data_IF_822364106147
#
_entry.id   IF_822364106147
#
_cell.length_a   1.000
_cell.length_b   1.000
_cell.length_c   1.000
_cell.angle_alpha   90.00
_cell.angle_beta   90.00
_cell.angle_gamma   90.00
#
_symmetry.space_group_name_H-M   'P 1'
#
loop_
_entity.id
_entity.type
_entity.pdbx_description
1 polymer ?
#
# COMPACT_ATOMS: atom_id res chain seq x y z
N UNK A 1 0.79 57.62 7.32
CA UNK A 1 0.66 57.04 6.38
C UNK A 1 1.39 55.80 5.48
N UNK A 2 1.24 54.50 6.59
CA UNK A 2 1.68 53.07 6.23
C UNK A 2 0.72 52.15 6.28
N UNK A 3 -0.45 51.70 5.88
CA UNK A 3 -1.67 50.82 5.56
C UNK A 3 -1.90 49.81 4.31
N UNK A 4 -1.51 50.75 3.43
CA UNK A 4 -2.04 50.49 1.85
C UNK A 4 -0.92 49.75 1.07
N UNK A 5 -0.02 48.98 1.48
CA UNK A 5 0.50 47.76 0.72
C UNK A 5 0.37 46.60 0.71
N UNK A 6 -0.53 46.00 1.31
CA UNK A 6 -0.68 44.55 1.82
C UNK A 6 -1.67 44.21 0.66
N UNK A 7 -2.61 44.83 0.31
CA UNK A 7 -3.62 44.18 -0.53
C UNK A 7 -3.82 43.98 -1.72
N UNK A 8 -2.63 43.88 -2.51
CA UNK A 8 -2.14 44.10 -3.96
C UNK A 8 -1.64 42.64 -4.11
N UNK A 9 -1.06 41.91 -3.01
CA UNK A 9 0.29 41.07 -3.05
C UNK A 9 -1.25 39.78 -3.50
N UNK A 10 -1.73 39.25 -2.61
CA UNK A 10 -2.91 38.58 -2.04
C UNK A 10 -3.62 38.45 -3.64
N UNK A 11 -4.16 39.15 -3.96
CA UNK A 11 -5.23 38.94 -5.52
C UNK A 11 -4.25 38.72 -6.71
N UNK A 12 -2.92 38.57 -6.48
CA UNK A 12 -2.26 38.33 -8.03
C UNK A 12 -2.24 36.80 -7.71
N UNK A 13 -1.72 35.73 -6.70
CA UNK A 13 -1.79 34.83 -6.01
C UNK A 13 -2.85 33.47 -6.33
N UNK A 14 -4.56 34.08 -6.56
CA UNK A 14 -5.54 33.55 -6.55
C UNK A 14 -5.87 33.55 -8.20
N UNK A 15 -4.93 34.62 -8.93
CA UNK A 15 -5.33 34.54 -10.64
C UNK A 15 -4.18 33.37 -10.97
N UNK A 16 -3.76 33.03 -10.24
CA UNK A 16 -1.94 32.52 -11.06
C UNK A 16 -2.81 30.88 -10.78
N UNK A 17 -3.13 30.55 -9.79
CA UNK A 17 -3.70 29.19 -9.65
C UNK A 17 -4.69 28.42 -10.58
N UNK A 18 -6.26 29.65 -10.98
CA UNK A 18 -7.04 29.30 -11.83
C UNK A 18 -6.28 29.03 -13.17
N UNK A 19 -5.21 29.74 -13.70
CA UNK A 19 -4.87 29.72 -14.93
C UNK A 19 -4.07 27.64 -15.46
N UNK A 20 -3.76 27.21 -14.19
CA UNK A 20 -2.78 26.26 -14.50
C UNK A 20 -4.35 25.33 -14.89
N UNK A 21 -5.19 24.92 -14.39
CA UNK A 21 -6.33 24.10 -14.36
C UNK A 21 -7.29 24.02 -15.75
N UNK A 22 -7.01 25.30 -16.75
CA UNK A 22 -7.68 25.79 -17.50
C UNK A 22 -6.79 24.73 -19.21
N UNK A 23 -5.42 24.62 -18.96
CA UNK A 23 -4.65 24.41 -19.83
C UNK A 23 -4.49 22.76 -19.94
N UNK A 24 -5.48 22.13 -19.33
CA UNK A 24 -5.35 20.62 -19.07
C UNK A 24 -6.46 20.45 -20.05
N UNK A 25 -7.37 21.26 -20.64
CA UNK A 25 -8.59 20.74 -21.43
C UNK A 25 -8.33 20.94 -22.80
N UNK A 26 -7.80 20.79 -23.64
CA UNK A 26 -7.69 21.53 -25.03
C UNK A 26 -8.33 20.70 -25.62
N UNK A 27 -9.53 21.01 -26.15
CA UNK A 27 -10.28 20.00 -27.31
C UNK A 27 -11.70 19.69 -26.69
N UNK A 28 -12.05 19.88 -25.30
CA UNK A 28 -13.48 19.83 -24.78
C UNK A 28 -14.28 21.06 -25.96
N UNK A 29 -15.19 20.61 -26.41
CA UNK A 29 -16.07 21.20 -27.22
C UNK A 29 -17.10 22.15 -26.13
N UNK A 30 -17.29 21.14 -25.35
CA UNK A 30 -17.95 21.15 -23.92
C UNK A 30 -17.96 21.03 -22.66
N UNK A 31 -17.68 21.95 -21.67
CA UNK A 31 -17.94 21.24 -19.83
C UNK A 31 -19.24 21.02 -19.87
N UNK A 32 -19.42 19.74 -19.25
CA UNK A 32 -20.58 19.92 -18.37
C UNK A 32 -20.62 18.56 -17.24
N UNK A 33 -21.58 19.55 -16.03
CA UNK A 33 -21.30 19.16 -15.28
C UNK A 33 -22.06 17.44 -15.14
N UNK A 34 -21.38 16.81 -14.25
CA UNK A 34 -22.06 15.20 -14.41
C UNK A 34 -21.80 14.49 -12.74
N UNK A 35 -23.09 14.12 -12.20
CA UNK A 35 -23.07 13.40 -11.30
C UNK A 35 -23.67 11.81 -11.34
N UNK A 36 -22.97 11.12 -10.22
CA UNK A 36 -23.50 9.53 -10.27
C UNK A 36 -23.63 9.37 -8.90
N UNK A 37 -24.49 7.92 -8.58
CA UNK A 37 -23.86 7.41 -7.46
C UNK A 37 -23.84 5.86 -7.56
N UNK A 38 -23.36 5.11 -6.57
CA UNK A 38 -23.10 3.97 -7.29
C UNK A 38 -22.74 2.79 -5.48
N UNK A 39 -23.29 1.72 -5.47
CA UNK A 39 -22.68 0.78 -4.38
C UNK A 39 -22.59 -0.21 -5.17
N UNK A 40 -21.11 -0.90 -4.51
CA UNK A 40 -20.24 -2.29 -4.81
C UNK A 40 -20.25 -2.62 -4.03
N UNK A 41 -19.94 -4.42 -3.97
CA UNK A 41 -20.08 -5.74 -3.42
C UNK A 41 -18.76 -6.20 -3.17
N UNK A 42 -18.16 -6.58 -2.53
CA UNK A 42 -16.65 -7.37 -2.77
C UNK A 42 -17.05 -8.66 -3.54
N UNK A 43 -16.25 -9.12 -4.50
CA UNK A 43 -16.37 -10.32 -4.77
C UNK A 43 -14.75 -10.96 -5.06
N UNK A 44 -13.88 -10.36 -5.04
CA UNK A 44 -12.99 -11.17 -3.60
C UNK A 44 -11.90 -10.49 -3.59
N UNK A 45 -11.35 -10.72 -2.32
CA UNK A 45 -9.99 -9.55 -1.50
C UNK A 45 -9.33 -10.65 -1.42
N UNK A 46 -7.93 -9.93 -1.18
CA UNK A 46 -6.59 -10.74 -0.59
C UNK A 46 -6.21 -9.61 0.35
N UNK A 47 -6.16 -9.84 1.40
CA UNK A 47 -5.86 -9.22 2.79
C UNK A 47 -4.16 -9.81 3.66
N UNK A 48 -3.64 -8.58 3.51
CA UNK A 48 -2.50 -8.89 4.73
C UNK A 48 -2.35 -8.14 5.93
N UNK A 49 -1.34 -8.74 6.62
CA UNK A 49 -1.81 -7.69 7.66
C UNK A 49 -0.14 -7.37 8.43
N UNK A 50 0.11 -6.14 8.69
CA UNK A 50 2.03 -5.92 9.40
C UNK A 50 1.19 -5.02 10.36
N UNK A 51 2.66 -4.95 11.10
CA UNK A 51 2.65 -4.31 12.62
C UNK A 51 3.85 -3.34 12.21
N UNK A 52 3.79 -2.48 12.27
CA UNK A 52 4.76 -1.25 12.29
C UNK A 52 6.17 -1.38 13.72
N UNK A 53 7.13 -0.75 13.36
CA UNK A 53 8.18 -0.43 14.60
C UNK A 53 7.61 0.37 15.77
N UNK A 54 7.22 0.97 15.68
CA UNK A 54 5.71 1.57 16.65
C UNK A 54 4.70 1.04 17.12
N UNK A 55 4.33 -0.31 16.61
CA UNK A 55 3.47 -1.20 17.16
C UNK A 55 2.58 -1.08 16.49
N UNK A 56 2.07 -0.15 15.74
CA UNK A 56 0.84 -0.28 15.05
C UNK A 56 0.43 -1.08 13.60
N UNK A 57 -1.09 -1.33 13.91
CA UNK A 57 -1.27 -2.66 12.62
C UNK A 57 -1.70 -1.64 11.38
N UNK A 58 -0.95 -2.14 10.44
CA UNK A 58 -1.50 -1.76 9.08
C UNK A 58 -2.37 -2.70 8.41
N UNK A 59 -3.21 -2.78 7.42
CA UNK A 59 -3.85 -3.90 6.56
C UNK A 59 -3.87 -3.34 5.57
N UNK A 60 -3.63 -3.96 4.53
CA UNK A 60 -3.39 -3.88 3.33
C UNK A 60 -4.29 -4.91 2.33
N UNK A 61 -5.67 -4.44 1.82
CA UNK A 61 -6.20 -5.12 1.22
C UNK A 61 -6.57 -5.15 -0.32
N UNK A 62 -6.15 -5.98 -1.21
CA UNK A 62 -6.47 -5.85 -2.54
C UNK A 62 -8.04 -6.36 -3.02
N UNK A 63 -9.10 -5.86 -3.22
CA UNK A 63 -10.21 -6.10 -3.49
C UNK A 63 -10.78 -5.77 -5.17
N UNK A 64 -11.50 -6.95 -5.30
CA UNK A 64 -12.64 -6.53 -6.63
C UNK A 64 -13.89 -6.11 -6.24
N UNK A 65 -14.94 -5.09 -6.66
CA UNK A 65 -16.20 -4.84 -6.19
C UNK A 65 -17.16 -4.85 -7.46
N UNK A 66 -18.47 -5.20 -7.25
CA UNK A 66 -19.18 -5.07 -9.04
C UNK A 66 -20.73 -4.28 -7.90
N UNK A 67 -21.25 -3.90 -8.73
CA UNK A 67 -22.53 -3.40 -8.17
C UNK A 67 -22.93 -2.22 -9.83
N UNK A 68 -23.88 -1.36 -8.99
CA UNK A 68 -24.51 -0.89 -10.16
C UNK A 68 -24.56 0.88 -9.96
N UNK A 69 -24.03 1.43 -11.01
CA UNK A 69 -23.92 3.40 -11.10
C UNK A 69 -25.35 3.96 -11.63
N UNK A 70 -25.84 5.11 -11.42
CA UNK A 70 -27.10 5.51 -11.45
C UNK A 70 -26.52 6.88 -11.68
N UNK A 71 -27.45 8.05 -12.20
CA UNK A 71 -26.68 9.19 -12.65
C UNK A 71 -27.00 9.97 -14.12
N UNK A 72 -26.41 10.69 -14.56
CA UNK A 72 -26.54 10.92 -15.72
C UNK A 72 -26.11 9.76 -16.55
N UNK A 73 -26.19 9.74 -17.85
CA UNK A 73 -25.93 8.93 -19.05
C UNK A 73 -24.32 8.35 -19.09
N UNK A 74 -23.75 9.21 -18.98
CA UNK A 74 -22.08 8.70 -18.72
C UNK A 74 -21.64 7.81 -17.65
N UNK A 75 -22.84 8.12 -16.49
CA UNK A 75 -22.36 7.37 -14.97
C UNK A 75 -23.50 6.21 -14.67
N UNK A 76 -24.31 5.96 -15.70
CA UNK A 76 -25.31 4.94 -15.04
C UNK A 76 -24.55 3.44 -16.17
N UNK A 77 -24.97 2.83 -15.39
CA UNK A 77 -24.96 1.31 -15.51
C UNK A 77 -24.11 0.17 -14.60
N UNK A 78 -23.91 -0.97 -15.30
CA UNK A 78 -22.45 -1.54 -14.37
C UNK A 78 -21.43 -1.62 -13.51
N UNK A 79 -21.17 -1.56 -12.78
CA UNK A 79 -19.65 -1.04 -12.17
C UNK A 79 -18.98 -1.44 -12.09
N UNK A 80 -17.63 -1.84 -12.49
CA UNK A 80 -16.33 -2.77 -11.66
C UNK A 80 -15.58 -1.88 -11.51
N UNK A 81 -15.34 -2.58 -10.27
CA UNK A 81 -14.29 -1.36 -9.41
C UNK A 81 -12.97 -2.54 -8.91
N UNK A 82 -11.73 -2.04 -8.88
CA UNK A 82 -10.43 -2.49 -8.45
C UNK A 82 -10.02 -1.65 -7.21
N UNK A 83 -9.81 -2.12 -6.14
CA UNK A 83 -9.60 -1.35 -4.85
C UNK A 83 -7.82 -2.24 -4.57
N UNK A 84 -6.89 -0.64 -4.36
CA UNK A 84 -6.17 -0.98 -2.79
C UNK A 84 -6.45 -0.37 -2.02
N UNK A 85 -6.81 -0.96 -0.85
CA UNK A 85 -6.64 -0.29 0.68
C UNK A 85 -5.31 -0.16 1.46
N UNK A 86 -4.47 0.86 2.10
CA UNK A 86 -3.96 0.60 3.01
C UNK A 86 -4.44 1.17 4.76
N UNK A 87 -4.71 0.66 5.39
CA UNK A 87 -5.42 1.47 6.67
C UNK A 87 -4.70 1.01 8.10
N UNK A 88 -4.30 1.93 8.27
CA UNK A 88 -3.96 1.65 9.73
C UNK A 88 -5.30 1.46 10.61
N UNK A 89 -5.31 0.18 11.11
CA UNK A 89 -6.64 0.38 11.88
C UNK A 89 -6.64 0.56 12.93
N UNK A 90 -5.09 1.20 13.85
CA UNK A 90 -4.87 1.30 15.50
C UNK A 90 -5.32 2.72 15.18
N UNK A 91 -5.23 3.53 14.34
CA UNK A 91 -5.29 4.66 13.95
C UNK A 91 -6.89 5.43 13.54
N UNK A 92 -7.67 4.11 13.10
CA UNK A 92 -8.48 3.93 11.94
C UNK A 92 -8.52 5.14 10.15
N UNK A 93 -7.23 5.40 9.67
CA UNK A 93 -7.17 6.49 9.12
C UNK A 93 -6.36 5.36 7.73
N UNK A 94 -6.23 5.73 6.62
CA UNK A 94 -5.20 5.78 5.70
C UNK A 94 -5.57 6.12 4.12
N UNK A 95 -5.76 4.94 3.23
CA UNK A 95 -5.83 5.46 1.88
C UNK A 95 -6.92 4.30 0.66
N UNK A 96 -7.26 4.22 0.12
CA UNK A 96 -7.99 3.67 -0.88
C UNK A 96 -7.64 4.22 -2.34
N UNK A 97 -6.94 2.99 -3.35
CA UNK A 97 -6.87 4.04 -4.49
C UNK A 97 -7.19 2.66 -5.33
N UNK A 98 -7.53 3.19 -6.89
CA UNK A 98 -8.10 1.68 -7.81
C UNK A 98 -8.57 2.56 -8.88
N UNK A 99 -8.85 2.02 -9.43
CA UNK A 99 -9.54 2.20 -11.03
C UNK A 99 -11.37 1.59 -10.55
N UNK A 100 -12.07 2.15 -11.51
CA UNK A 100 -13.31 1.74 -12.08
C UNK A 100 -13.56 1.71 -13.42
N UNK A 101 -14.65 1.27 -13.71
CA UNK A 101 -15.19 0.84 -15.08
C UNK A 101 -16.84 0.90 -15.09
N UNK A 102 -17.48 1.73 -15.85
CA UNK A 102 -18.53 1.70 -15.83
C UNK A 102 -19.45 1.20 -17.24
N UNK A 103 -20.05 0.29 -17.56
CA UNK A 103 -20.42 -0.22 -18.57
C UNK A 103 -21.73 0.59 -18.70
N UNK A 104 -21.50 1.47 -19.98
CA UNK A 104 -22.87 2.40 -20.20
C UNK A 104 -23.22 1.86 -21.39
N UNK A 105 -24.99 1.84 -21.60
CA UNK A 105 -25.06 1.67 -22.64
C UNK A 105 -24.97 2.26 -24.25
N UNK A 106 -24.94 1.76 -24.98
CA UNK A 106 -25.29 1.89 -26.36
C UNK A 106 -23.47 2.99 -26.96
N UNK A 107 -22.07 2.50 -25.85
CA UNK A 107 -21.09 3.31 -26.51
C UNK A 107 -19.90 2.59 -25.49
N UNK A 108 -18.94 3.52 -24.88
CA UNK A 108 -17.43 3.07 -24.91
C UNK A 108 -17.66 3.22 -23.33
N UNK A 109 -17.28 2.07 -22.33
CA UNK A 109 -17.59 2.09 -20.68
C UNK A 109 -17.00 3.82 -20.59
N UNK A 110 -17.22 4.15 -19.49
CA UNK A 110 -16.92 5.01 -18.58
C UNK A 110 -15.50 4.64 -17.38
N UNK A 111 -14.34 5.25 -17.24
CA UNK A 111 -13.55 4.89 -16.82
C UNK A 111 -12.69 5.34 -16.42
N UNK A 112 -12.35 4.90 -15.02
CA UNK A 112 -11.29 6.16 -14.38
C UNK A 112 -10.42 5.84 -13.26
N UNK A 113 -9.21 6.01 -12.86
CA UNK A 113 -8.47 5.73 -11.80
C UNK A 113 -8.79 6.83 -10.63
N UNK A 114 -8.89 6.55 -9.37
CA UNK A 114 -8.75 7.60 -8.12
C UNK A 114 -7.66 7.04 -7.20
N UNK A 115 -8.03 7.86 -6.36
CA UNK A 115 -7.57 7.92 -4.86
C UNK A 115 -7.93 8.64 -3.84
N UNK A 116 -8.14 8.30 -2.84
CA UNK A 116 -9.20 8.66 -2.07
C UNK A 116 -8.30 8.33 -0.56
N UNK A 117 -8.77 9.30 0.44
CA UNK A 117 -8.26 9.48 1.93
C UNK A 117 -9.54 8.16 2.29
N UNK A 118 -9.13 7.41 3.58
CA UNK A 118 -9.46 6.97 4.24
C UNK A 118 -9.97 7.06 6.00
N UNK A 119 -11.20 7.38 6.49
CA UNK A 119 -11.12 7.63 7.66
C UNK A 119 -12.23 7.55 8.65
N UNK A 120 -12.09 6.51 9.37
CA UNK A 120 -13.53 5.82 10.29
C UNK A 120 -14.35 5.03 9.27
N UNK A 121 -13.62 4.48 8.45
CA UNK A 121 -15.23 4.22 6.94
C UNK A 121 -15.70 4.75 6.22
N UNK A 122 -15.27 6.44 6.20
CA UNK A 122 -15.58 7.15 4.92
C UNK A 122 -14.78 7.09 4.50
N UNK A 123 -14.59 7.26 2.68
CA UNK A 123 -13.42 8.02 1.75
C UNK A 123 -13.65 8.83 1.24
N UNK A 124 -13.25 9.91 0.91
CA UNK A 124 -13.00 11.09 0.06
C UNK A 124 -11.84 11.32 -0.51
N UNK A 125 -12.11 11.57 -1.89
CA UNK A 125 -11.13 11.42 -2.76
C UNK A 125 -11.32 12.15 -4.12
N UNK A 126 -10.76 11.87 -5.31
CA UNK A 126 -10.35 12.31 -6.71
C UNK A 126 -10.71 11.12 -7.77
N UNK A 127 -11.31 10.72 -8.46
CA UNK A 127 -11.45 10.05 -9.72
C UNK A 127 -11.02 10.83 -11.27
N UNK A 128 -10.08 10.11 -11.81
CA UNK A 128 -9.50 11.22 -13.16
C UNK A 128 -9.53 10.07 -14.53
N UNK A 129 -10.46 10.43 -15.52
CA UNK A 129 -10.25 9.04 -16.27
C UNK A 129 -11.06 9.65 -17.93
N UNK A 130 -11.73 9.01 -18.40
CA UNK A 130 -12.60 9.48 -19.65
C UNK A 130 -13.37 8.40 -19.33
N UNK A 131 -14.41 9.75 -19.83
CA UNK A 131 -16.10 9.40 -20.08
C UNK A 131 -16.55 8.85 -21.45
N UNK A 132 -17.73 8.32 -21.48
CA UNK A 132 -18.39 7.53 -22.35
C UNK A 132 -17.89 8.32 -23.88
N UNK A 133 -18.12 9.24 -23.87
CA UNK A 133 -17.87 9.71 -25.42
C UNK A 133 -16.08 9.56 -25.57
N UNK A 134 -16.49 9.53 -26.81
CA UNK A 134 -14.87 10.05 -27.81
C UNK A 134 -14.19 11.12 -26.77
N UNK A 135 -13.04 10.77 -26.90
CA UNK A 135 -12.04 11.97 -25.74
C UNK A 135 -12.53 13.01 -24.68
N UNK A 136 -13.60 12.49 -24.20
CA UNK A 136 -14.13 13.29 -22.68
C UNK A 136 -13.34 12.98 -21.95
N UNK A 137 -13.02 13.69 -21.17
CA UNK A 137 -12.08 13.38 -19.62
C UNK A 137 -13.42 13.20 -18.82
N UNK A 138 -12.93 12.86 -17.47
CA UNK A 138 -13.81 12.76 -16.55
C UNK A 138 -13.13 13.48 -15.35
N UNK A 139 -13.08 14.09 -14.68
CA UNK A 139 -12.63 14.27 -13.23
C UNK A 139 -14.01 14.77 -12.54
N UNK A 140 -13.30 14.09 -11.41
CA UNK A 140 -14.95 13.85 -10.29
C UNK A 140 -14.44 13.67 -9.07
N UNK A 141 -14.97 14.20 -7.50
CA UNK A 141 -15.11 13.81 -6.44
C UNK A 141 -15.41 13.00 -6.13
N UNK A 142 -14.93 11.79 -5.57
CA UNK A 142 -15.08 10.45 -4.87
C UNK A 142 -15.63 10.38 -3.26
N UNK A 143 -16.76 10.14 -2.97
CA UNK A 143 -17.12 9.80 -1.59
C UNK A 143 -17.74 8.76 -1.29
N UNK A 144 -17.66 7.74 -0.36
CA UNK A 144 -18.24 7.02 -0.03
C UNK A 144 -17.76 6.56 1.52
N UNK A 145 -19.20 5.35 1.43
CA UNK A 145 -18.42 4.74 3.10
C UNK A 145 -18.13 3.14 2.47
N UNK A 146 -16.44 3.31 3.20
CA UNK A 146 -16.19 2.12 2.25
C UNK A 146 -15.28 0.86 3.40
N UNK A 147 -16.03 -0.45 3.09
CA UNK A 147 -15.03 -1.70 4.04
C UNK A 147 -14.35 -2.29 3.22
N UNK A 148 -13.37 -2.69 3.17
CA UNK A 148 -12.04 -3.47 2.44
C UNK A 148 -12.98 -4.84 2.41
N UNK A 149 -13.76 -5.58 2.91
CA UNK A 149 -14.62 -6.71 2.95
C UNK A 149 -15.45 -6.50 2.47
N UNK A 150 -16.12 -5.66 2.49
CA UNK A 150 -18.29 -5.21 1.84
C UNK A 150 -17.86 -4.52 0.72
N UNK A 151 -17.23 -4.09 0.56
CA UNK A 151 -17.04 -2.94 -0.69
C UNK A 151 -17.82 -1.44 -0.56
N UNK A 152 -18.04 -0.48 -1.21
CA UNK A 152 -18.94 0.81 -1.64
C UNK A 152 -20.03 0.64 -1.00
N UNK A 153 -19.97 1.91 -0.22
CA UNK A 153 -21.63 1.99 0.02
C UNK A 153 -22.12 3.29 -0.15
N UNK A 154 -23.43 4.08 -0.60
CA UNK A 154 -23.80 5.45 -0.14
C UNK A 154 -22.47 6.15 -1.30
N UNK A 155 -21.81 5.66 -2.52
CA UNK A 155 -20.56 6.27 -3.02
C UNK A 155 -21.16 7.34 -4.11
N UNK A 156 -20.43 8.51 -3.99
CA UNK A 156 -20.87 9.21 -5.13
C UNK A 156 -19.61 10.25 -6.00
N UNK A 157 -20.14 10.22 -6.83
CA UNK A 157 -19.13 10.93 -8.35
C UNK A 157 -19.65 12.05 -8.60
N UNK A 158 -18.88 13.12 -7.92
CA UNK A 158 -19.12 14.88 -8.22
C UNK A 158 -20.40 14.92 -7.63
N UNK A 159 -20.80 16.15 -7.40
CA UNK A 159 -21.48 16.96 -6.43
C UNK A 159 -21.50 17.25 -4.72
N UNK A 160 -19.88 16.58 -4.63
CA UNK A 160 -19.66 16.93 -2.95
C UNK A 160 -18.68 17.26 -2.71
N UNK A 161 -18.46 18.35 -1.90
CA UNK A 161 -16.92 18.55 -1.02
C UNK A 161 -16.42 17.24 -0.66
N UNK A 162 -15.08 17.72 -1.04
CA UNK A 162 -14.20 16.40 -1.03
C UNK A 162 -13.76 17.12 0.69
N UNK A 163 -13.93 16.41 1.51
CA UNK A 163 -13.35 17.18 2.97
C UNK A 163 -13.16 15.89 3.41
N UNK A 164 -11.38 15.96 4.29
CA UNK A 164 -10.64 14.56 4.31
C UNK A 164 -9.93 15.51 5.05
N UNK A 165 -8.88 14.53 6.15
CA UNK A 165 -7.99 15.12 6.51
C UNK A 165 -7.23 14.07 5.98
N UNK A 166 -6.07 15.29 5.70
CA UNK A 166 -4.73 14.34 5.08
C UNK A 166 -4.09 13.25 5.64
N UNK A 167 -3.77 12.55 4.64
CA UNK A 167 -3.05 11.16 5.42
C UNK A 167 -1.66 11.18 4.54
N UNK A 168 -0.20 11.04 5.47
CA UNK A 168 0.93 10.66 5.05
C UNK A 168 0.85 9.45 4.80
N UNK A 169 1.21 8.44 3.83
CA UNK A 169 1.51 6.74 4.06
C UNK A 169 2.94 7.15 3.56
N UNK A 170 3.57 7.27 4.50
CA UNK A 170 5.47 6.77 4.33
C UNK A 170 5.34 5.45 3.42
N UNK A 171 6.52 5.42 3.35
CA UNK A 171 7.07 4.11 2.34
C UNK A 171 7.38 3.06 3.10
N UNK A 172 6.27 2.24 3.55
CA UNK A 172 6.41 0.94 4.17
C UNK A 172 5.83 -0.09 3.12
N UNK A 173 6.48 -1.09 3.04
CA UNK A 173 6.48 -1.82 2.30
C UNK A 173 5.94 -3.00 3.56
N UNK A 174 4.89 -3.49 3.51
CA UNK A 174 4.15 -4.73 4.04
C UNK A 174 4.99 -5.79 3.62
N UNK A 175 6.07 -6.22 3.43
CA UNK A 175 6.55 -7.53 3.75
C UNK A 175 6.11 -8.24 4.76
N UNK A 176 6.10 -8.85 5.04
CA UNK A 176 6.03 -9.62 6.32
C UNK A 176 7.88 -10.21 6.55
N UNK A 177 7.70 -8.96 7.71
CA UNK A 177 9.20 -9.39 8.20
C UNK A 177 9.81 -10.52 7.94
N UNK A 178 10.09 -11.44 6.98
CA UNK A 178 11.26 -12.70 7.02
C UNK A 178 11.39 -12.26 8.37
N UNK A 179 11.13 -13.37 9.27
CA UNK A 179 12.15 -13.55 10.28
C UNK A 179 13.61 -13.09 10.29
N UNK A 180 13.98 -12.09 10.43
CA UNK A 180 15.34 -11.40 10.29
C UNK A 180 15.81 -12.69 11.25
N UNK A 181 16.54 -13.97 10.76
CA UNK A 181 16.89 -14.97 11.23
C UNK A 181 18.05 -13.91 12.03
N UNK A 182 18.31 -14.06 13.56
CA UNK A 182 19.37 -13.15 13.99
C UNK A 182 20.47 -13.82 13.36
N UNK A 183 21.29 -13.47 12.59
CA UNK A 183 22.40 -13.81 11.99
C UNK A 183 23.65 -13.70 13.04
N UNK A 184 23.78 -14.62 14.13
CA UNK A 184 25.15 -14.57 14.45
C UNK A 184 26.05 -14.89 13.78
N UNK A 185 27.19 -14.15 14.15
CA UNK A 185 28.33 -14.48 13.02
C UNK A 185 29.27 -14.87 14.38
N UNK A 186 30.61 -15.64 14.37
CA UNK A 186 31.81 -15.73 15.30
C UNK A 186 33.22 -16.16 14.36
N UNK A 187 33.94 -15.39 14.17
CA UNK A 187 35.34 -15.84 13.87
C UNK A 187 36.20 -16.46 14.84
N UNK A 188 36.58 -17.58 15.12
CA UNK A 188 38.24 -17.70 16.26
C UNK A 188 38.67 -19.22 16.62
N UNK A 189 38.96 -19.57 17.16
CA UNK A 189 39.40 -21.49 17.36
C UNK A 189 38.29 -22.39 17.87
N UNK A 190 37.96 -22.84 17.65
CA UNK A 190 36.37 -23.93 18.24
C UNK A 190 37.03 -24.17 19.23
N UNK A 191 36.61 -24.20 20.72
CA UNK A 191 36.19 -24.54 21.52
C UNK A 191 35.69 -25.31 22.17
N UNK A 192 35.32 -25.39 21.12
CA UNK A 192 34.11 -26.83 21.91
C UNK A 192 33.32 -27.52 20.54
N UNK A 193 33.38 -28.96 19.83
CA UNK A 193 32.37 -29.44 18.66
C UNK A 193 32.24 -31.00 19.23
N UNK A 194 31.00 -31.26 19.34
CA UNK A 194 30.24 -32.42 18.91
C UNK A 194 29.37 -33.16 17.67
N UNK A 195 28.64 -33.81 17.83
CA UNK A 195 27.69 -34.08 16.52
C UNK A 195 26.30 -33.31 16.90
N UNK A 196 26.23 -32.69 17.80
CA UNK A 196 24.71 -31.87 17.75
C UNK A 196 25.31 -30.01 18.06
N UNK A 197 26.56 -29.76 18.03
CA UNK A 197 26.52 -28.33 18.74
C UNK A 197 28.36 -28.00 18.23
N UNK A 198 29.01 -26.80 18.06
CA UNK A 198 30.02 -25.94 17.79
C UNK A 198 30.02 -24.67 18.89
N UNK A 199 31.07 -24.78 19.19
CA UNK A 199 31.32 -23.42 20.33
C UNK A 199 32.66 -22.58 18.96
N UNK A 200 32.33 -21.38 18.95
CA UNK A 200 33.45 -20.62 18.48
C UNK A 200 33.32 -19.03 18.94
N UNK A 201 34.27 -18.60 19.30
CA UNK A 201 34.62 -17.71 20.34
C UNK A 201 33.28 -16.88 20.93
N UNK A 202 32.88 -18.14 22.06
CA UNK A 202 31.57 -17.94 22.68
C UNK A 202 29.99 -18.43 22.34
N UNK A 203 30.22 -18.02 20.81
CA UNK A 203 29.05 -18.36 20.30
C UNK A 203 28.87 -19.89 20.31
N UNK A 204 27.70 -20.50 20.35
CA UNK A 204 27.61 -21.58 20.49
C UNK A 204 26.24 -21.94 19.29
N UNK A 205 26.47 -22.59 18.44
CA UNK A 205 25.41 -23.13 17.51
C UNK A 205 25.09 -24.63 17.24
N UNK A 206 23.34 -24.83 17.28
CA UNK A 206 23.20 -26.23 17.02
C UNK A 206 23.83 -26.63 15.59
N UNK A 207 24.15 -27.80 15.02
CA UNK A 207 24.79 -28.31 14.00
C UNK A 207 23.12 -29.36 13.76
N UNK A 208 22.86 -28.71 12.93
CA UNK A 208 21.54 -29.80 11.46
C UNK A 208 21.69 -31.01 11.40
N UNK A 209 21.33 -32.10 11.79
CA UNK A 209 21.27 -33.49 11.31
C UNK A 209 22.00 -33.72 10.01
N UNK A 210 21.46 -33.07 9.25
CA UNK A 210 21.79 -33.57 7.83
C UNK A 210 23.60 -32.73 7.63
N UNK A 211 24.09 -31.68 8.39
CA UNK A 211 25.07 -31.03 8.20
C UNK A 211 26.14 -31.97 9.60
N UNK A 212 25.86 -32.95 10.30
CA UNK A 212 26.20 -32.94 11.55
C UNK A 212 27.80 -33.89 11.17
N UNK A 213 27.64 -35.40 9.99
CA UNK A 213 28.65 -35.98 9.54
C UNK A 213 29.55 -35.03 9.20
N UNK A 214 29.37 -33.98 8.24
CA UNK A 214 30.22 -33.19 7.27
C UNK A 214 30.95 -32.46 7.90
N UNK A 215 30.42 -31.65 9.21
CA UNK A 215 31.20 -30.64 10.19
C UNK A 215 32.46 -31.32 10.99
N UNK A 216 31.75 -32.70 11.11
CA UNK A 216 33.02 -33.54 12.17
C UNK A 216 34.35 -34.38 11.23
N UNK A 217 33.39 -34.44 10.18
CA UNK A 217 35.15 -35.34 9.42
C UNK A 217 35.83 -33.83 9.05
N UNK A 218 35.40 -32.92 9.07
CA UNK A 218 36.12 -31.25 8.57
C UNK A 218 37.23 -30.70 9.22
N UNK A 219 36.20 -30.05 10.55
CA UNK A 219 36.12 -29.76 11.93
C UNK A 219 36.99 -30.02 12.98
N UNK A 220 37.91 -29.78 13.68
CA UNK A 220 38.39 -30.91 15.02
C UNK A 220 38.95 -29.52 16.12
N UNK A 221 38.12 -29.68 17.26
CA UNK A 221 38.78 -28.76 18.38
C UNK A 221 40.03 -28.33 18.38
N UNK A 222 40.44 -26.64 18.75
CA UNK A 222 41.24 -25.85 18.09
C UNK A 222 41.67 -25.52 16.70
N UNK A 223 40.87 -26.04 16.11
CA UNK A 223 40.72 -25.01 14.29
C UNK A 223 40.48 -23.89 14.44
N UNK A 224 40.79 -23.09 13.70
CA UNK A 224 40.36 -21.81 13.54
C UNK A 224 39.59 -21.82 12.00
N UNK A 225 38.15 -21.06 12.30
CA UNK A 225 36.99 -20.95 11.92
C UNK A 225 36.15 -19.85 12.18
N UNK A 226 35.15 -19.80 11.11
CA UNK A 226 34.31 -18.80 10.80
C UNK A 226 32.75 -19.52 10.90
N UNK A 227 31.98 -19.32 11.94
CA UNK A 227 30.59 -19.97 11.67
C UNK A 227 29.83 -18.80 11.86
N UNK A 228 28.38 -19.33 10.86
CA UNK A 228 27.40 -18.19 10.85
C UNK A 228 25.83 -18.81 11.15
N UNK A 229 25.55 -18.44 12.02
CA UNK A 229 24.19 -18.92 12.79
C UNK A 229 22.81 -18.35 12.41
N UNK A 230 21.74 -18.98 12.39
CA UNK A 230 20.74 -18.35 12.06
C UNK A 230 19.30 -18.58 13.62
N UNK A 231 18.61 -17.75 14.43
CA UNK A 231 17.73 -18.00 15.28
C UNK A 231 16.61 -19.21 14.56
N UNK A 232 16.75 -20.44 14.98
CA UNK A 232 15.76 -20.96 14.94
C UNK A 232 14.58 -21.24 15.62
N UNK A 233 13.60 -21.17 16.27
CA UNK A 233 12.86 -21.34 17.16
C UNK A 233 13.15 -21.34 18.66
N UNK A 234 14.34 -19.45 18.70
CA UNK A 234 14.90 -19.64 19.75
C UNK A 234 16.45 -20.07 19.88
N UNK A 235 16.98 -20.86 19.68
CA UNK A 235 18.05 -21.90 19.07
C UNK A 235 18.60 -21.23 18.02
N UNK A 236 20.57 -21.09 18.27
CA UNK A 236 21.14 -20.63 17.42
C UNK A 236 21.68 -21.83 16.67
N UNK A 237 20.75 -21.66 15.32
CA UNK A 237 21.36 -23.07 14.37
C UNK A 237 22.47 -22.69 13.23
N UNK A 238 23.52 -23.56 13.57
CA UNK A 238 24.66 -23.26 12.11
C UNK A 238 23.75 -23.42 10.72
N UNK A 239 24.35 -22.38 10.10
CA UNK A 239 24.18 -22.44 8.69
C UNK A 239 25.29 -22.50 8.03
N UNK A 240 26.49 -21.94 8.52
CA UNK A 240 27.75 -22.12 7.62
C UNK A 240 28.53 -21.92 8.06
N UNK A 241 29.68 -22.50 7.69
CA UNK A 241 31.16 -23.02 8.63
C UNK A 241 32.28 -23.03 7.52
N UNK A 242 32.95 -22.36 7.76
CA UNK A 242 34.72 -22.03 7.19
C UNK A 242 35.50 -21.86 7.57
N UNK A 243 36.76 -23.22 7.21
CA UNK A 243 37.99 -22.64 7.65
C UNK A 243 38.77 -21.78 7.58
N UNK A 244 39.43 -21.20 8.57
CA UNK A 244 40.06 -19.92 8.10
C UNK A 244 41.67 -20.25 8.12
N UNK A 245 42.78 -19.82 7.76
CA UNK A 245 44.24 -19.82 8.17
C UNK A 245 44.59 -18.90 8.87
#
# INVERSE_FOLDING_TARGET
MRKLTFAAVVLIALVATSYAVAHGIEGAKSAKAVAGTFDATGTSTSTRTCTTTDGKTIVVTDGKYTGVAAGDTDLTGPITLRARSVINTTDNVGIVEGRFSIDVANGRDTSASYAAVYNQGAIAGLAVGKAHQPNAKLIANLSATFSAASGFTGAKLGGGTAGGTAVEVGPGSCRPSRPTAEKSEAHGTISALSTTSITVAGLTCAIPADKSADVNAKFHQNDTAEIHCALVSGTNTLTKIEKKH
#
